data_IF_605897465165
#
_entry.id   IF_605897465165
#
_cell.length_a   1.000
_cell.length_b   1.000
_cell.length_c   1.000
_cell.angle_alpha   90.00
_cell.angle_beta   90.00
_cell.angle_gamma   90.00
#
_symmetry.space_group_name_H-M   'P 1'
#
loop_
_entity.id
_entity.type
_entity.pdbx_description
1 polymer ?
#
# COMPACT_ATOMS: atom_id res chain seq x y z
N UNK A 1 -8.24 -5.33 9.53
CA UNK A 1 -7.88 -4.29 9.35
C UNK A 1 -7.58 -3.42 7.91
N UNK A 2 -6.48 -4.40 7.22
CA UNK A 2 -5.76 -4.48 6.28
C UNK A 2 -6.80 -3.79 4.77
N UNK A 3 -7.89 -4.33 4.83
CA UNK A 3 -8.51 -3.67 4.04
C UNK A 3 -8.95 -2.59 3.97
N UNK A 4 -9.49 -2.39 5.05
CA UNK A 4 -9.97 -0.96 5.17
C UNK A 4 -8.71 0.56 5.16
N UNK A 5 -7.53 0.08 5.43
CA UNK A 5 -6.26 0.85 5.49
C UNK A 5 -6.38 1.49 4.34
N UNK A 6 -6.32 1.26 3.38
CA UNK A 6 -6.19 2.11 1.98
C UNK A 6 -7.52 3.62 2.46
N UNK A 7 -8.64 3.08 2.48
CA UNK A 7 -9.43 3.69 3.00
C UNK A 7 -9.54 4.95 3.89
N UNK A 8 -8.97 4.12 5.01
CA UNK A 8 -8.50 5.26 6.68
C UNK A 8 -7.15 6.12 5.97
N UNK A 9 -6.62 5.99 5.21
CA UNK A 9 -5.43 6.71 4.28
C UNK A 9 -6.17 7.91 3.73
N UNK A 10 -6.90 7.52 2.52
CA UNK A 10 -7.36 8.62 2.00
C UNK A 10 -8.47 9.36 2.32
N UNK A 11 -9.10 9.19 3.68
CA UNK A 11 -9.99 10.33 4.55
C UNK A 11 -8.79 10.50 5.67
N UNK A 12 -7.48 10.42 5.76
CA UNK A 12 -7.07 10.75 6.88
C UNK A 12 -6.89 9.79 8.40
N UNK A 13 -7.87 9.45 8.65
CA UNK A 13 -8.61 8.85 9.66
C UNK A 13 -7.33 8.05 10.28
N UNK A 14 -6.54 7.40 9.53
CA UNK A 14 -5.34 6.73 9.81
C UNK A 14 -4.81 6.94 11.18
N UNK A 15 -4.58 8.72 11.12
CA UNK A 15 -3.92 8.94 12.04
C UNK A 15 -3.94 9.23 13.57
N UNK A 16 -5.52 8.72 13.66
CA UNK A 16 -5.87 8.55 14.42
C UNK A 16 -5.53 7.38 15.33
N UNK A 17 -5.05 6.68 14.83
CA UNK A 17 -4.59 5.07 15.68
C UNK A 17 -2.77 5.53 16.25
N UNK A 18 -2.67 5.98 15.68
CA UNK A 18 -0.98 6.55 15.94
C UNK A 18 -1.00 6.45 17.87
N UNK A 19 -1.43 7.57 17.94
CA UNK A 19 -1.71 7.55 19.49
C UNK A 19 -1.59 6.72 20.80
N UNK A 20 -2.87 5.40 19.99
CA UNK A 20 -3.26 3.92 20.57
C UNK A 20 -1.84 3.11 20.32
N UNK A 21 -1.58 3.25 19.42
CA UNK A 21 -0.29 2.26 18.43
C UNK A 21 0.91 2.72 19.81
N UNK A 22 1.49 4.22 19.81
CA UNK A 22 2.52 4.48 20.94
C UNK A 22 1.91 3.84 22.33
N UNK A 23 0.73 4.15 22.69
CA UNK A 23 0.64 3.88 23.90
C UNK A 23 0.80 2.32 24.41
N UNK A 24 0.03 1.42 23.34
CA UNK A 24 -0.23 0.08 23.51
C UNK A 24 1.41 -0.82 23.18
N UNK A 25 2.64 -0.36 22.46
CA UNK A 25 4.03 -0.15 22.84
C UNK A 25 4.55 0.29 24.31
N UNK A 26 4.22 1.20 24.38
CA UNK A 26 5.08 2.18 25.48
C UNK A 26 4.17 0.63 26.80
N UNK A 27 2.69 0.62 26.68
CA UNK A 27 2.51 -0.56 27.71
C UNK A 27 2.89 -1.97 27.48
N UNK A 28 2.85 -2.63 26.99
CA UNK A 28 3.28 -3.92 25.96
C UNK A 28 4.63 -4.61 25.50
N UNK A 29 5.32 -3.49 24.74
CA UNK A 29 6.24 -3.48 24.35
C UNK A 29 6.09 -4.13 22.63
N UNK A 30 5.20 -4.01 22.25
CA UNK A 30 4.51 -4.28 20.70
C UNK A 30 3.35 -3.82 20.34
N UNK A 31 2.99 -4.00 18.76
CA UNK A 31 1.50 -3.42 18.76
C UNK A 31 1.52 -4.67 17.68
N UNK A 32 0.12 -5.44 17.46
CA UNK A 32 -0.18 -6.63 16.48
C UNK A 32 -1.58 -6.66 15.89
N UNK A 33 -2.20 -5.57 15.87
CA UNK A 33 -3.41 -5.12 15.09
C UNK A 33 -3.08 -4.01 14.08
N UNK A 34 -2.56 -2.85 14.09
CA UNK A 34 -2.55 -2.22 13.07
C UNK A 34 -1.38 -1.97 12.06
N UNK A 35 -0.38 -2.06 12.74
CA UNK A 35 0.98 -2.48 12.26
C UNK A 35 1.09 -3.72 11.26
N UNK A 36 0.44 -4.35 12.00
CA UNK A 36 0.76 -6.00 10.54
C UNK A 36 -0.24 -5.83 9.94
N UNK A 37 -1.38 -5.08 9.81
CA UNK A 37 -2.76 -4.56 9.12
C UNK A 37 -2.09 -3.41 7.68
N UNK A 38 -1.45 -2.83 8.45
CA UNK A 38 -0.57 -2.09 7.22
C UNK A 38 0.21 -2.47 6.49
N UNK A 39 1.43 -2.93 6.84
CA UNK A 39 2.12 -3.93 5.71
C UNK A 39 1.76 -4.76 4.94
N UNK A 40 0.45 -5.24 4.75
CA UNK A 40 -0.01 -5.82 4.08
C UNK A 40 -0.67 -4.82 2.94
N UNK A 41 -1.57 -4.20 3.82
CA UNK A 41 -2.05 -2.87 3.09
C UNK A 41 -0.87 -1.81 2.01
N UNK A 42 0.11 -1.51 2.40
CA UNK A 42 1.06 -0.93 2.14
C UNK A 42 1.75 -1.88 0.81
N UNK A 43 2.09 -2.83 0.73
CA UNK A 43 3.11 -3.55 -0.24
C UNK A 43 1.74 -4.38 -1.21
N UNK A 44 0.57 -4.23 -0.94
CA UNK A 44 -0.56 -4.59 -1.75
C UNK A 44 -0.80 -3.16 -2.45
N UNK A 45 -1.24 -2.08 -2.04
CA UNK A 45 -0.80 -1.21 -3.45
C UNK A 45 0.49 -0.99 -4.42
N UNK A 46 1.64 -1.27 -3.74
CA UNK A 46 2.42 -1.55 -4.50
C UNK A 46 2.50 -3.05 -5.64
N UNK A 47 1.43 -3.85 -5.11
CA UNK A 47 1.56 -4.85 -6.50
C UNK A 47 0.56 -4.56 -7.08
N UNK A 48 -0.50 -3.95 -6.96
CA UNK A 48 -1.36 -3.08 -7.91
C UNK A 48 -0.86 -2.42 -8.68
N UNK A 49 -0.11 -1.58 -8.13
CA UNK A 49 0.75 -0.26 -9.26
C UNK A 49 1.51 -1.09 -9.76
N UNK A 50 2.48 -2.11 -10.01
CA UNK A 50 3.30 -3.33 -10.79
C UNK A 50 2.47 -4.06 -11.36
N UNK A 51 1.53 -4.18 -11.59
CA UNK A 51 0.42 -4.99 -12.04
C UNK A 51 -0.08 -3.89 -13.74
N UNK A 52 -0.59 -2.24 -12.86
CA UNK A 52 -0.68 -1.45 -13.83
C UNK A 52 0.33 -0.73 -14.71
N UNK A 53 1.80 -0.87 -14.31
CA UNK A 53 2.71 -0.67 -14.72
C UNK A 53 3.17 -1.95 -16.36
N UNK A 54 2.84 -2.93 -15.49
CA UNK A 54 3.04 -3.76 -16.82
C UNK A 54 1.80 -3.77 -17.58
N UNK A 55 0.65 -4.21 -17.38
CA UNK A 55 -0.55 -4.11 -18.54
C UNK A 55 -0.23 -2.46 -18.87
N UNK A 56 -0.60 -1.46 -18.74
CA UNK A 56 -0.83 0.05 -19.10
C UNK A 56 0.19 -0.08 -20.67
N UNK A 57 -0.42 0.82 -21.97
CA UNK A 57 -0.19 0.82 -22.68
C UNK A 57 0.51 2.40 -22.93
N UNK A 58 0.31 3.11 -22.04
CA UNK A 58 0.82 4.62 -21.79
C UNK A 58 1.93 4.81 -21.04
N UNK A 59 3.02 5.22 -21.36
CA UNK A 59 4.70 5.84 -20.99
C UNK A 59 4.61 6.36 -19.77
N UNK A 60 3.43 6.98 -19.64
CA UNK A 60 3.73 7.95 -18.33
C UNK A 60 2.96 7.10 -17.47
N UNK A 61 1.72 7.13 -17.55
CA UNK A 61 1.39 6.10 -16.38
C UNK A 61 2.34 4.70 -15.80
N UNK A 62 2.82 3.87 -16.86
CA UNK A 62 3.42 3.50 -16.16
C UNK A 62 5.09 3.55 -15.71
N UNK A 63 5.51 5.10 -16.48
CA UNK A 63 6.84 5.20 -15.49
C UNK A 63 6.03 6.05 -13.99
N UNK A 64 4.58 6.68 -13.55
CA UNK A 64 4.15 7.04 -12.38
C UNK A 64 3.87 5.49 -11.53
N UNK A 65 3.30 4.60 -12.44
CA UNK A 65 2.81 3.20 -11.91
C UNK A 65 4.11 2.55 -10.78
N UNK A 66 5.22 2.27 -11.79
CA UNK A 66 6.75 1.76 -11.36
C UNK A 66 7.02 2.86 -10.16
N UNK A 67 7.18 4.07 -10.71
CA UNK A 67 7.58 5.31 -9.38
C UNK A 67 7.00 4.71 -8.30
N UNK A 68 5.55 4.83 -8.22
CA UNK A 68 4.59 4.37 -7.05
C UNK A 68 5.16 3.33 -6.29
N UNK A 69 4.87 1.96 -7.05
CA UNK A 69 4.99 1.10 -6.71
C UNK A 69 6.24 0.89 -5.75
N UNK A 70 7.10 1.38 -6.46
CA UNK A 70 8.69 1.19 -5.80
C UNK A 70 8.81 1.92 -4.29
N UNK A 71 7.77 3.18 -4.35
CA UNK A 71 7.59 3.93 -3.04
C UNK A 71 6.80 3.52 -2.05
N UNK A 72 5.92 2.55 -2.44
CA UNK A 72 4.79 1.41 -1.38
C UNK A 72 6.04 0.15 -1.23
N UNK A 73 6.38 -0.55 -1.82
CA UNK A 73 7.35 -1.27 -1.77
C UNK A 73 8.31 -0.97 -0.92
N UNK A 74 9.13 -0.13 -1.18
CA UNK A 74 10.51 -0.14 -0.52
C UNK A 74 10.27 1.07 0.46
N UNK A 75 9.98 1.87 0.45
CA UNK A 75 9.91 3.21 1.57
C UNK A 75 8.94 2.63 2.32
N UNK A 76 7.30 1.99 1.87
CA UNK A 76 5.99 2.61 2.95
C UNK A 76 5.80 3.64 2.77
N UNK A 77 6.00 4.49 1.63
CA UNK A 77 5.09 5.56 1.25
C UNK A 77 4.09 4.98 0.56
N UNK A 78 2.51 5.22 1.17
CA UNK A 78 1.52 4.48 0.21
C UNK A 78 0.68 5.79 -0.80
N UNK A 79 0.85 6.83 -0.45
CA UNK A 79 0.24 7.96 -0.84
C UNK A 79 0.75 7.86 -2.58
N UNK A 80 1.69 7.95 -3.12
CA UNK A 80 1.92 7.86 -5.01
C UNK A 80 1.14 6.54 -5.31
N UNK A 81 1.21 5.33 -4.59
CA UNK A 81 0.56 4.40 -4.86
C UNK A 81 -0.52 4.37 -5.12
N UNK A 82 -1.78 5.10 -4.08
CA UNK A 82 -3.03 5.28 -3.83
C UNK A 82 -3.35 5.87 -4.57
N UNK A 83 -3.22 7.59 -4.54
CA UNK A 83 -3.62 8.43 -4.96
C UNK A 83 -2.70 8.89 -6.83
N UNK A 84 -1.68 8.21 -7.10
CA UNK A 84 -1.27 8.45 -8.17
C UNK A 84 -2.34 6.81 -9.04
N UNK A 85 -1.94 5.81 -8.43
CA UNK A 85 -2.86 5.03 -9.34
C UNK A 85 -3.92 4.17 -8.81
N UNK A 86 -4.04 4.08 -7.59
CA UNK A 86 -5.14 2.98 -7.56
C UNK A 86 -6.58 3.91 -7.69
N UNK A 87 -6.09 4.97 -6.65
CA UNK A 87 -7.77 5.91 -6.88
C UNK A 87 -8.23 6.42 -8.56
N UNK A 88 -7.26 6.62 -9.51
CA UNK A 88 -7.48 7.08 -10.73
C UNK A 88 -7.90 6.31 -11.52
N UNK A 89 -7.05 5.02 -11.30
CA UNK A 89 -7.95 3.45 -11.94
C UNK A 89 -9.20 2.63 -11.69
N UNK A 90 -9.14 3.26 -10.19
CA UNK A 90 -10.50 2.46 -9.03
C UNK A 90 -10.77 0.59 -9.12
N UNK A 91 -10.41 -0.16 -10.59
CA UNK A 91 -10.29 -1.45 -10.36
C UNK A 91 -8.57 -1.73 -9.35
N UNK A 92 -7.44 -0.81 -9.65
CA UNK A 92 -6.39 -1.54 -8.76
C UNK A 92 -6.80 -1.32 -7.63
N UNK A 93 -7.33 -0.57 -7.33
CA UNK A 93 -7.84 0.00 -5.77
C UNK A 93 -8.83 -1.19 -5.16
N UNK A 94 -9.77 -1.54 -5.52
CA UNK A 94 -10.21 -3.02 -5.63
C UNK A 94 -9.59 -4.05 -5.27
N UNK A 95 -8.26 -4.42 -5.79
CA UNK A 95 -7.87 -5.59 -5.76
C UNK A 95 -6.89 -5.24 -4.34
N UNK A 96 -5.76 -4.12 -4.27
CA UNK A 96 -5.20 -3.65 -3.05
C UNK A 96 -6.08 -3.97 -1.97
N UNK A 97 -7.64 -3.80 -1.86
CA UNK A 97 -8.35 -3.49 -0.88
C UNK A 97 -8.75 -5.34 -0.21
N UNK A 98 -8.62 -6.15 -1.36
CA UNK A 98 -9.08 -7.40 -1.10
C UNK A 98 -7.80 -7.87 -0.89
N UNK A 99 -6.71 -7.54 -1.03
CA UNK A 99 -5.40 -8.38 -0.80
C UNK A 99 -5.21 -8.16 0.58
N UNK A 100 -5.41 -6.54 0.58
CA UNK A 100 -4.78 -5.88 2.25
C UNK A 100 -5.60 -6.46 3.43
N UNK A 101 -7.10 -7.09 2.88
CA UNK A 101 -7.62 -7.87 3.65
C UNK A 101 -6.98 -8.80 4.20
N UNK A 102 -6.88 -9.57 3.04
CA UNK A 102 -6.13 -10.97 3.36
C UNK A 102 -5.06 -11.07 4.07
N UNK A 103 -4.13 -10.18 3.49
CA UNK A 103 -2.44 -10.24 3.95
C UNK A 103 -2.56 -9.74 5.31
N UNK A 104 -3.73 -8.78 5.87
CA UNK A 104 -3.45 -8.37 7.60
C UNK A 104 -3.94 -9.43 8.11
N UNK A 105 -4.80 -10.18 7.70
CA UNK A 105 -5.84 -11.60 8.25
C UNK A 105 -5.02 -12.59 8.53
N UNK A 106 -3.81 -12.62 7.40
CA UNK A 106 -2.67 -13.70 7.80
C UNK A 106 -1.17 -13.29 8.36
N UNK A 107 -1.34 -12.11 8.41
CA UNK A 107 -0.16 -11.42 9.43
C UNK A 107 -0.77 -11.67 10.86
N UNK A 108 -2.22 -11.27 11.31
CA UNK A 108 -2.68 -11.28 12.50
C UNK A 108 -2.86 -12.61 12.95
N UNK A 109 -2.98 -13.92 11.68
CA UNK A 109 -2.72 -15.33 12.52
C UNK A 109 -1.50 -15.81 12.62
N UNK A 110 -0.54 -15.26 11.80
CA UNK A 110 0.97 -15.28 11.94
C UNK A 110 1.40 -14.63 13.32
N UNK A 111 0.52 -13.65 14.10
CA UNK A 111 1.16 -13.18 15.64
C UNK A 111 2.43 -12.06 14.94
N UNK A 112 1.82 -11.92 14.04
CA UNK A 112 3.11 -10.72 13.39
C UNK A 112 2.90 -9.50 14.65
N UNK A 113 3.99 -8.72 15.12
CA UNK A 113 4.00 -7.57 16.36
C UNK A 113 5.36 -6.98 15.98
N UNK A 114 4.63 -5.45 15.99
CA UNK A 114 5.47 -4.48 15.82
C UNK A 114 6.28 -4.13 17.07
N UNK A 115 7.62 -4.13 16.91
CA UNK A 115 8.16 -3.44 18.27
C UNK A 115 8.81 -1.90 18.25
N UNK A 116 8.44 -1.31 17.14
CA UNK A 116 8.37 0.28 16.68
C UNK A 116 7.45 0.63 15.69
N UNK A 117 7.26 2.08 16.11
CA UNK A 117 6.47 2.66 15.03
C UNK A 117 7.56 3.23 13.68
N UNK A 118 7.28 2.67 12.97
CA UNK A 118 7.42 3.50 11.45
C UNK A 118 6.85 2.57 10.66
N UNK A 119 6.60 3.51 9.12
CA UNK A 119 5.69 3.07 8.09
C UNK A 119 6.14 1.98 7.34
N UNK A 120 5.31 1.04 7.32
CA UNK A 120 5.97 -0.26 7.02
C UNK A 120 6.34 -0.38 6.00
N UNK A 121 6.75 -0.80 5.52
CA UNK A 121 7.68 -1.03 4.02
C UNK A 121 9.13 -2.01 3.97
N UNK A 122 9.54 -2.66 2.80
CA UNK A 122 10.84 -3.77 3.02
C UNK A 122 11.75 -3.15 3.52
N UNK A 123 12.18 -2.06 3.94
CA UNK A 123 13.29 -1.68 4.78
C UNK A 123 12.59 -1.36 6.35
N UNK A 124 11.88 -1.47 6.39
CA UNK A 124 10.95 -1.05 8.10
C UNK A 124 10.80 -2.56 8.45
N UNK A 125 10.67 -3.60 7.46
CA UNK A 125 10.07 -4.68 8.00
C UNK A 125 10.80 -5.35 9.08
N UNK A 126 12.01 -4.91 9.06
CA UNK A 126 12.82 -5.44 10.67
C UNK A 126 12.42 -4.94 11.91
N UNK A 127 11.13 -4.16 12.06
CA UNK A 127 10.24 -3.59 12.93
C UNK A 127 9.37 -5.09 13.47
N UNK A 128 9.00 -5.88 12.65
CA UNK A 128 8.30 -6.89 13.17
C UNK A 128 9.48 -8.38 13.47
N UNK A 129 10.62 -7.93 14.09
CA UNK A 129 11.34 -9.12 13.89
C UNK A 129 11.42 -9.49 15.07
N UNK A 130 11.23 -10.54 15.70
CA UNK A 130 10.88 -11.10 17.15
C UNK A 130 12.55 -11.79 17.35
N UNK A 131 13.63 -11.20 18.39
CA UNK A 131 14.79 -12.13 18.55
C UNK A 131 14.02 -13.97 19.24
N UNK A 132 13.34 -14.08 19.88
CA UNK A 132 12.63 -14.85 20.62
C UNK A 132 11.84 -15.64 20.03
N UNK A 133 11.56 -15.24 18.55
CA UNK A 133 10.80 -16.46 17.51
C UNK A 133 11.57 -15.67 16.14
N UNK A 134 12.25 -16.64 15.65
CA UNK A 134 12.86 -16.69 14.47
C UNK A 134 12.25 -16.82 13.58
N UNK A 135 10.69 -17.13 13.30
CA UNK A 135 10.33 -17.60 12.73
C UNK A 135 8.94 -16.19 12.03
N UNK A 136 9.29 -15.02 12.90
CA UNK A 136 8.22 -14.02 12.54
C UNK A 136 9.33 -13.28 11.11
N UNK A 137 10.41 -13.56 10.96
CA UNK A 137 11.07 -13.13 9.75
C UNK A 137 10.83 -14.06 8.29
N UNK A 138 10.30 -15.42 8.31
CA UNK A 138 9.38 -15.86 7.46
C UNK A 138 8.54 -15.87 7.23
N UNK A 139 7.61 -15.32 8.08
CA UNK A 139 5.90 -14.51 8.32
C UNK A 139 5.99 -13.21 7.84
N UNK A 140 6.98 -12.47 8.19
CA UNK A 140 7.26 -10.98 7.42
C UNK A 140 7.12 -11.15 5.92
N UNK A 141 8.35 -11.99 5.14
CA UNK A 141 8.50 -12.01 3.78
C UNK A 141 7.41 -12.82 3.28
N UNK A 142 7.51 -13.70 4.12
CA UNK A 142 5.79 -14.62 3.23
C UNK A 142 4.50 -13.49 3.01
N UNK A 143 4.10 -12.69 4.10
CA UNK A 143 3.06 -11.79 4.62
C UNK A 143 3.38 -10.83 3.10
N UNK A 144 4.83 -10.29 3.06
CA UNK A 144 4.94 -9.10 1.77
C UNK A 144 4.73 -9.77 0.64
N UNK A 145 5.32 -10.88 0.05
CA UNK A 145 5.20 -11.70 -0.93
C UNK A 145 3.92 -11.57 -1.83
N UNK A 146 3.24 -12.20 -0.22
CA UNK A 146 1.86 -12.28 -0.49
C UNK A 146 0.78 -11.30 -1.03
N UNK A 147 1.25 -10.68 -0.38
CA UNK A 147 0.38 -9.13 -0.53
C UNK A 147 0.90 -8.46 -2.16
N UNK A 148 2.40 -8.28 -2.53
CA UNK A 148 2.54 -7.97 -3.67
C UNK A 148 1.77 -9.04 -4.87
N UNK A 149 2.24 -10.12 -4.36
CA UNK A 149 1.52 -11.21 -5.53
C UNK A 149 0.41 -11.31 -5.73
N UNK A 150 -0.37 -11.52 -4.28
CA UNK A 150 -2.09 -11.12 -4.74
C UNK A 150 -2.72 -10.06 -5.10
N UNK A 151 -2.35 -9.01 -5.09
CA UNK A 151 -2.68 -7.53 -5.51
C UNK A 151 -2.26 -7.50 -6.65
N UNK A 152 -1.10 -7.83 -7.39
CA UNK A 152 -0.92 -7.96 -9.09
C UNK A 152 -1.45 -8.86 -9.72
N UNK A 153 -1.68 -10.29 -9.59
CA UNK A 153 -2.68 -11.00 -9.78
C UNK A 153 -4.16 -10.49 -10.22
N UNK A 154 -4.54 -10.35 -9.03
CA UNK A 154 -6.13 -9.43 -8.58
C UNK A 154 -6.44 -8.51 -9.45
N UNK A 155 -5.51 -7.31 -9.64
CA UNK A 155 -5.13 -5.99 -10.41
C UNK A 155 -5.56 -7.07 -11.90
N UNK A 156 -4.48 -7.95 -12.38
CA UNK A 156 -4.45 -8.53 -13.57
C UNK A 156 -5.65 -9.30 -14.08
N UNK A 157 -6.12 -9.87 -13.19
CA UNK A 157 -7.85 -10.02 -13.26
C UNK A 157 -8.93 -9.31 -13.54
N UNK A 158 -9.10 -8.25 -12.62
CA UNK A 158 -10.24 -7.49 -12.74
C UNK A 158 -9.54 -6.44 -13.93
N UNK A 159 -8.93 -6.31 -14.38
CA UNK A 159 -8.39 -5.67 -15.39
C UNK A 159 -8.32 -4.18 -14.74
N UNK A 160 -8.05 -3.20 -15.94
CA UNK A 160 -8.14 -1.52 -15.49
C UNK A 160 -8.23 -1.27 -16.91
N UNK A 161 -9.48 -0.01 -16.62
CA UNK A 161 -9.94 0.90 -18.02
C UNK A 161 -8.07 1.82 -18.11
N UNK A 162 -7.45 1.59 -18.96
CA UNK A 162 -6.02 2.37 -19.46
C UNK A 162 -6.15 3.89 -19.70
N UNK A 163 -5.30 5.04 -19.37
CA UNK A 163 -5.89 6.22 -19.62
C UNK A 163 -5.54 6.60 -20.84
N UNK A 164 -6.08 6.73 -22.15
CA UNK A 164 -5.92 7.25 -23.25
C UNK A 164 -4.61 8.46 -23.34
N UNK A 165 -3.26 8.59 -23.70
CA UNK A 165 -2.22 9.52 -23.69
C UNK A 165 -3.08 10.70 -24.07
N UNK A 166 -3.98 11.56 -25.06
CA UNK A 166 -4.61 12.66 -24.94
C UNK A 166 -5.39 13.02 -24.05
N UNK A 167 -6.25 11.72 -23.46
CA UNK A 167 -6.75 12.55 -22.03
C UNK A 167 -5.55 13.02 -20.57
N UNK A 168 -4.81 12.33 -20.42
CA UNK A 168 -3.47 13.11 -19.88
C UNK A 168 -2.84 13.98 -19.99
N UNK A 169 -2.47 14.47 -21.37
CA UNK A 169 -2.00 15.69 -22.42
C UNK A 169 -2.98 16.70 -21.71
N UNK A 170 -4.30 16.26 -21.82
CA UNK A 170 -5.07 17.51 -21.26
C UNK A 170 -5.67 17.34 -19.97
N UNK A 171 -5.57 16.93 -19.10
CA UNK A 171 -5.27 16.60 -17.44
C UNK A 171 -4.09 17.55 -17.09
N UNK A 172 -3.18 17.39 -17.92
CA UNK A 172 -1.83 17.97 -17.14
C UNK A 172 -2.10 19.82 -17.99
N UNK A 173 -2.39 19.85 -19.40
CA UNK A 173 -2.38 21.41 -19.23
C UNK A 173 -3.58 22.02 -18.46
N UNK A 174 -4.56 21.30 -17.85
CA UNK A 174 -5.35 21.57 -17.57
C UNK A 174 -4.94 21.93 -15.91
N UNK A 175 -4.57 21.36 -15.30
CA UNK A 175 -3.69 21.57 -14.00
C UNK A 175 -2.71 22.98 -14.17
N UNK A 176 -2.17 22.89 -15.12
CA UNK A 176 -1.22 24.45 -15.23
C UNK A 176 -1.59 25.27 -15.74
N UNK A 177 -2.66 25.65 -16.27
CA UNK A 177 -3.44 26.33 -16.66
C UNK A 177 -3.09 27.44 -16.01
N UNK A 178 -3.04 29.21 -15.84
CA UNK A 178 -2.94 29.87 -14.79
C UNK A 178 -4.40 29.79 -14.18
N UNK A 179 -4.68 29.65 -12.84
CA UNK A 179 -5.94 30.22 -12.77
C UNK A 179 -6.18 31.47 -12.72
N UNK A 180 -7.13 32.30 -13.79
CA UNK A 180 -7.74 33.30 -13.73
C UNK A 180 -8.22 33.86 -12.59
N UNK A 181 -7.13 34.50 -11.88
CA UNK A 181 -7.75 35.66 -10.74
C UNK A 181 -9.06 36.48 -11.15
N UNK A 182 -10.31 35.93 -11.02
CA UNK A 182 -11.51 36.70 -10.67
C UNK A 182 -11.51 37.23 -9.20
#
# INVERSE_FOLDING_TARGET
>A
MGGLWPLLVMTGMHRVFTPTIIQTIAETGKEGMVMPSEIGANLSLGGSSLAVAWRTKNPELRQTALAAAASAIVAGISEPALYGVAVRLKRPLVAALISGFVCGGVAGIAGLASHSMASPGLFTSVQFFDPSNPMTIVWVFGVMILAVVLSFILTLLLGFEDIPVEQEAQSEKAATAPALSV
#
